data_IF_252784195522
#
_entry.id   IF_252784195522
#
_cell.length_a   1.000
_cell.length_b   1.000
_cell.length_c   1.000
_cell.angle_alpha   90.00
_cell.angle_beta   90.00
_cell.angle_gamma   90.00
#
_symmetry.space_group_name_H-M   'P 1'
#
loop_
_entity.id
_entity.type
_entity.pdbx_description
1 polymer ?
#
# COMPACT_ATOMS: atom_id res chain seq x y z
N UNK A 1 6.44 -6.00 -9.84
CA UNK A 1 5.87 -6.07 -11.15
C UNK A 1 4.79 -6.32 -11.76
N UNK A 2 3.79 -6.99 -11.25
CA UNK A 2 1.98 -7.52 -11.53
C UNK A 2 1.29 -6.42 -11.27
N UNK A 3 1.23 -5.61 -10.55
CA UNK A 3 0.45 -4.40 -10.60
C UNK A 3 0.59 -3.22 -12.17
N UNK A 4 1.84 -3.02 -13.09
CA UNK A 4 2.32 -2.56 -14.00
C UNK A 4 1.72 -2.86 -15.09
N UNK A 5 2.04 -4.30 -15.50
CA UNK A 5 1.16 -5.08 -16.00
C UNK A 5 -0.42 -4.52 -16.48
N UNK A 6 -0.92 -5.49 -14.98
CA UNK A 6 -2.30 -5.28 -14.87
C UNK A 6 -3.01 -3.58 -15.61
N UNK A 7 -2.26 -2.28 -15.14
CA UNK A 7 -2.43 -1.47 -15.27
C UNK A 7 -2.32 -1.25 -17.17
N UNK A 8 -1.36 -1.72 -17.44
CA UNK A 8 -1.55 -1.40 -19.35
C UNK A 8 -2.33 -1.84 -20.02
N UNK A 9 -2.73 -3.68 -19.68
CA UNK A 9 -3.88 -4.28 -19.96
C UNK A 9 -4.83 -3.32 -19.59
N UNK A 10 -5.44 -2.65 -18.49
CA UNK A 10 -6.83 -2.20 -18.33
C UNK A 10 -6.17 -0.68 -19.29
N UNK A 11 -4.94 -0.31 -19.76
CA UNK A 11 -5.33 1.03 -20.43
C UNK A 11 -5.63 0.51 -21.90
N UNK A 12 -5.29 -0.19 -22.12
CA UNK A 12 -5.42 -0.98 -23.45
C UNK A 12 -7.03 -1.01 -23.96
N UNK A 13 -7.34 -1.59 -22.65
CA UNK A 13 -9.13 -1.69 -22.64
C UNK A 13 -9.87 -0.49 -22.27
N UNK A 14 -9.15 0.70 -21.92
CA UNK A 14 -9.45 1.98 -22.07
C UNK A 14 -10.03 1.97 -20.70
N UNK A 15 -9.81 0.94 -19.47
CA UNK A 15 -10.79 1.26 -18.37
C UNK A 15 -10.46 2.65 -17.59
N UNK A 16 -9.11 3.48 -18.05
CA UNK A 16 -8.98 4.76 -17.11
C UNK A 16 -9.81 6.11 -18.05
N UNK A 17 -10.43 6.05 -19.03
CA UNK A 17 -11.08 7.17 -19.85
C UNK A 17 -12.37 7.24 -18.95
N UNK A 18 -12.77 8.59 -18.79
CA UNK A 18 -14.01 8.79 -17.74
C UNK A 18 -14.77 9.31 -19.34
N UNK A 19 -16.04 8.49 -19.41
CA UNK A 19 -16.91 8.88 -20.78
C UNK A 19 -16.38 8.05 -22.00
N UNK A 20 -15.29 7.30 -21.64
CA UNK A 20 -14.81 6.77 -23.08
C UNK A 20 -15.47 5.59 -23.42
N UNK A 21 -15.43 5.56 -24.89
CA UNK A 21 -15.78 3.43 -25.26
C UNK A 21 -14.80 2.80 -24.65
N UNK A 22 -15.14 1.97 -23.53
CA UNK A 22 -14.29 0.65 -22.72
C UNK A 22 -14.35 -0.36 -23.84
N UNK A 23 -13.18 -0.78 -24.01
CA UNK A 23 -12.49 -2.02 -25.19
C UNK A 23 -12.78 -3.46 -24.68
N UNK A 24 -13.87 -3.98 -24.21
CA UNK A 24 -13.86 -5.54 -23.73
C UNK A 24 -15.06 -5.69 -24.18
N UNK A 25 -15.17 -7.36 -24.34
CA UNK A 25 -15.99 -8.41 -24.25
C UNK A 25 -16.38 -9.27 -22.91
N UNK A 26 -17.31 -9.04 -22.12
CA UNK A 26 -17.81 -10.16 -21.53
C UNK A 26 -17.80 -11.44 -21.98
N UNK A 27 -17.38 -12.26 -21.31
CA UNK A 27 -17.15 -13.96 -22.12
C UNK A 27 -18.25 -14.78 -21.71
N UNK A 28 -18.61 -14.73 -20.55
CA UNK A 28 -19.58 -15.14 -19.74
C UNK A 28 -20.48 -14.29 -19.21
N UNK A 29 -21.92 -14.56 -19.80
CA UNK A 29 -23.13 -14.26 -19.52
C UNK A 29 -23.62 -13.39 -18.45
N UNK A 30 -23.04 -14.36 -17.25
CA UNK A 30 -23.38 -14.32 -15.66
C UNK A 30 -22.38 -13.25 -15.14
N UNK A 31 -21.07 -12.83 -15.69
CA UNK A 31 -20.09 -12.08 -15.44
C UNK A 31 -20.36 -10.85 -15.51
N UNK A 32 -19.98 -9.81 -14.38
CA UNK A 32 -20.02 -8.32 -14.67
C UNK A 32 -18.74 -7.89 -14.59
N UNK A 33 -18.48 -6.93 -15.28
CA UNK A 33 -17.17 -5.92 -15.54
C UNK A 33 -17.48 -4.68 -15.00
N UNK A 34 -16.85 -4.04 -14.24
CA UNK A 34 -16.93 -3.20 -13.59
C UNK A 34 -15.35 -2.15 -13.55
N UNK A 35 -15.21 -1.95 -15.38
CA UNK A 35 -14.35 -1.09 -15.56
C UNK A 35 -13.30 0.02 -14.56
N UNK A 36 -14.59 0.80 -14.24
CA UNK A 36 -13.62 2.23 -13.03
C UNK A 36 -13.50 1.76 -11.80
N UNK A 37 -14.31 0.07 -11.53
CA UNK A 37 -13.85 0.20 -9.98
C UNK A 37 -12.31 -0.82 -10.26
N UNK A 38 -12.44 -1.98 -11.28
CA UNK A 38 -11.45 -2.37 -11.71
C UNK A 38 -10.15 -1.85 -11.98
N UNK A 39 -10.23 -0.27 -12.54
CA UNK A 39 -9.38 0.79 -13.20
C UNK A 39 -8.68 1.13 -11.54
N UNK A 40 -9.91 1.83 -10.39
CA UNK A 40 -9.36 2.23 -9.18
C UNK A 40 -9.01 1.29 -8.36
N UNK A 41 -9.08 -0.41 -8.32
CA UNK A 41 -7.90 -1.12 -7.82
C UNK A 41 -6.53 -1.19 -8.09
N UNK A 42 -6.85 -1.08 -9.22
CA UNK A 42 -5.41 -1.40 -10.32
C UNK A 42 -4.73 -0.44 -9.14
N UNK A 43 -4.96 0.82 -10.08
CA UNK A 43 -3.90 2.49 -9.29
C UNK A 43 -4.62 2.32 -7.45
N UNK A 44 -4.69 2.02 -6.64
CA UNK A 44 -4.77 2.03 -5.52
C UNK A 44 -3.66 0.93 -5.55
N UNK A 45 -3.69 -0.38 -5.48
CA UNK A 45 -2.76 -1.20 -5.64
C UNK A 45 -1.31 -1.03 -6.08
N UNK A 46 -0.99 -0.55 -7.43
CA UNK A 46 0.04 0.21 -7.55
C UNK A 46 0.75 1.29 -6.67
N UNK A 47 0.04 1.94 -6.25
CA UNK A 47 0.04 3.19 -5.21
C UNK A 47 0.41 2.97 -3.86
N UNK A 48 -0.02 1.78 -3.22
CA UNK A 48 0.87 1.15 -1.85
C UNK A 48 1.95 0.34 -2.40
N UNK A 49 2.24 -0.04 -3.71
CA UNK A 49 3.45 -0.56 -3.41
C UNK A 49 4.40 0.65 -3.97
N UNK A 50 4.46 1.49 -4.48
CA UNK A 50 5.00 2.52 -4.79
C UNK A 50 5.21 3.21 -3.33
N UNK A 51 4.31 3.34 -2.74
CA UNK A 51 4.86 3.49 -1.27
C UNK A 51 5.91 3.50 -0.44
N UNK A 52 5.61 1.83 -0.90
CA UNK A 52 6.07 0.70 0.75
C UNK A 52 7.57 0.56 -0.14
N UNK A 53 7.56 0.73 -0.94
CA UNK A 53 8.98 0.16 -1.72
C UNK A 53 9.74 1.35 -2.21
N UNK A 54 9.19 2.79 -2.26
CA UNK A 54 9.62 4.10 -2.52
C UNK A 54 9.89 4.29 -4.15
N UNK A 55 9.08 3.86 -4.84
CA UNK A 55 9.11 3.77 -6.32
C UNK A 55 8.22 5.12 -6.72
N UNK A 56 8.12 5.17 -8.11
CA UNK A 56 7.74 6.61 -8.69
C UNK A 56 5.96 5.90 -9.21
N UNK A 57 5.16 6.36 -9.22
CA UNK A 57 3.85 5.77 -9.69
C UNK A 57 3.48 5.76 -10.60
N UNK A 58 2.40 4.86 -11.15
CA UNK A 58 2.54 4.39 -12.45
C UNK A 58 1.18 4.92 -13.46
N UNK A 59 0.58 5.82 -12.73
CA UNK A 59 -0.21 6.88 -13.05
C UNK A 59 -0.50 7.93 -12.78
N UNK A 60 -0.68 9.31 -12.33
CA UNK A 60 -1.28 10.09 -11.56
C UNK A 60 -2.95 10.60 -11.76
N UNK A 61 -3.82 9.77 -12.23
CA UNK A 61 -4.84 9.78 -12.44
C UNK A 61 -5.79 9.37 -10.89
N UNK A 62 -6.14 10.66 -10.80
CA UNK A 62 -7.42 10.70 -9.93
C UNK A 62 -8.95 11.00 -9.54
N UNK A 63 -9.43 10.67 -11.15
CA UNK A 63 -10.69 10.62 -11.86
C UNK A 63 -11.44 10.05 -10.92
N UNK A 64 -10.73 8.57 -10.33
CA UNK A 64 -11.53 7.52 -9.37
C UNK A 64 -12.28 8.42 -7.67
N UNK A 65 -11.49 9.33 -7.47
CA UNK A 65 -12.13 10.08 -6.41
C UNK A 65 -13.16 11.66 -6.92
N UNK A 66 -13.87 11.53 -8.11
CA UNK A 66 -14.16 12.48 -8.42
C UNK A 66 -15.44 12.78 -7.54
N UNK A 67 -16.63 13.78 -7.21
CA UNK A 67 -17.73 14.10 -6.57
C UNK A 67 -19.09 12.77 -6.84
N UNK A 68 -18.84 12.89 -8.52
CA UNK A 68 -19.74 12.36 -8.72
C UNK A 68 -19.35 10.60 -8.41
N UNK A 69 -18.44 10.23 -8.25
CA UNK A 69 -17.99 9.00 -7.64
C UNK A 69 -17.96 8.77 -6.28
N UNK A 70 -17.57 9.75 -5.54
CA UNK A 70 -17.69 9.86 -4.24
C UNK A 70 -19.40 9.37 -3.67
N UNK A 71 -20.17 10.52 -4.22
CA UNK A 71 -21.25 10.58 -3.96
C UNK A 71 -22.38 8.91 -4.23
N UNK A 72 -21.96 8.19 -4.96
CA UNK A 72 -22.43 7.05 -5.13
C UNK A 72 -21.39 6.06 -4.28
N UNK A 73 -20.55 6.19 -3.80
CA UNK A 73 -19.76 5.00 -2.73
C UNK A 73 -20.18 5.02 -1.67
N UNK A 74 -20.06 3.74 -0.79
CA UNK A 74 -19.72 3.09 0.62
C UNK A 74 -19.29 4.32 1.62
N UNK A 75 -19.47 4.27 2.44
CA UNK A 75 -18.00 5.10 3.31
C UNK A 75 -17.07 4.85 3.30
N UNK A 76 -17.13 3.21 3.46
CA UNK A 76 -15.85 2.44 3.70
C UNK A 76 -15.12 3.15 1.26
N UNK A 77 -15.46 2.91 0.79
CA UNK A 77 -14.99 2.81 -0.65
C UNK A 77 -14.90 4.40 -0.75
N UNK A 78 -15.34 5.35 -0.47
CA UNK A 78 -14.98 7.02 -0.12
C UNK A 78 -13.55 6.95 0.14
N UNK A 79 -13.73 6.29 1.66
CA UNK A 79 -12.09 6.20 2.27
C UNK A 79 -11.30 5.70 1.21
N UNK A 80 -11.32 4.55 0.99
CA UNK A 80 -10.23 3.83 -0.37
C UNK A 80 -9.62 4.95 -0.91
N UNK A 81 -10.90 5.52 -1.65
CA UNK A 81 -10.60 6.63 -3.02
C UNK A 81 -9.85 7.68 -2.34
N UNK A 82 -10.32 8.13 -1.51
CA UNK A 82 -9.58 9.36 -1.15
C UNK A 82 -7.95 8.91 -0.72
N UNK A 83 -8.06 8.20 0.00
CA UNK A 83 -6.82 7.09 0.13
C UNK A 83 -5.81 7.24 -0.83
N UNK A 84 -6.23 6.95 -2.30
CA UNK A 84 -5.70 6.62 -3.36
C UNK A 84 -5.32 8.06 -3.99
N UNK A 85 -5.67 9.25 -3.62
CA UNK A 85 -5.32 10.28 -4.20
C UNK A 85 -4.02 10.80 -3.14
N UNK A 86 -4.59 10.89 -1.72
CA UNK A 86 -3.62 11.15 -0.91
C UNK A 86 -1.70 10.41 -1.48
N UNK A 87 -2.39 9.41 -1.31
CA UNK A 87 -0.98 8.34 -1.70
C UNK A 87 0.07 8.90 -3.30
N UNK A 88 -1.01 9.45 -4.39
CA UNK A 88 -0.56 10.14 -5.23
C UNK A 88 0.16 11.17 -5.18
N UNK A 89 -0.56 12.07 -3.87
CA UNK A 89 -0.15 13.58 -3.56
C UNK A 89 1.14 13.22 -3.11
N UNK A 90 1.77 12.34 -2.12
CA UNK A 90 2.22 11.67 -1.41
C UNK A 90 3.90 11.32 -2.32
N UNK A 91 3.51 10.24 -3.10
CA UNK A 91 4.09 9.91 -4.49
C UNK A 91 4.71 11.39 -5.33
N UNK A 92 4.05 12.18 -5.79
CA UNK A 92 4.39 13.14 -6.23
C UNK A 92 5.28 14.19 -5.56
N UNK A 93 5.17 14.13 -4.07
CA UNK A 93 5.81 15.09 -3.46
C UNK A 93 7.68 14.25 -3.26
N UNK A 94 7.29 13.01 -3.01
CA UNK A 94 8.62 12.45 -2.87
C UNK A 94 9.45 12.11 -4.13
N UNK A 95 8.91 12.07 -5.13
CA UNK A 95 9.55 12.55 -6.70
C UNK A 95 10.17 13.66 -7.02
N UNK A 96 9.78 14.93 -5.92
CA UNK A 96 10.28 16.73 -6.25
C UNK A 96 11.32 16.97 -5.35
N UNK A 97 11.55 18.42 -5.57
CA UNK A 97 12.72 18.65 -4.75
C UNK A 97 12.79 18.41 -3.34
N UNK A 98 13.76 17.80 -2.53
CA UNK A 98 13.88 17.68 -1.37
C UNK A 98 13.84 18.95 -0.38
N UNK A 99 14.00 20.13 -0.70
CA UNK A 99 14.21 20.63 0.33
C UNK A 99 12.56 21.88 0.12
N UNK A 100 11.62 21.55 -1.00
CA UNK A 100 10.28 21.87 -0.94
C UNK A 100 9.10 21.25 0.42
N UNK A 101 9.79 20.92 1.91
CA UNK A 101 8.99 19.84 2.47
C UNK A 101 8.24 21.06 3.47
N UNK A 102 6.82 20.75 3.37
CA UNK A 102 6.01 22.02 3.73
C UNK A 102 5.44 21.28 4.57
N UNK A 103 5.62 21.29 5.77
CA UNK A 103 4.62 20.71 7.04
C UNK A 103 3.19 20.64 6.57
N UNK A 104 2.61 22.21 6.76
CA UNK A 104 1.93 22.78 6.62
C UNK A 104 0.65 21.68 5.65
N UNK A 105 1.26 21.48 4.20
CA UNK A 105 0.61 20.58 3.48
C UNK A 105 0.68 19.19 3.97
N UNK A 106 1.39 18.73 4.81
CA UNK A 106 1.50 17.27 5.13
C UNK A 106 0.16 17.08 5.84
N UNK A 107 0.33 17.96 6.74
CA UNK A 107 -0.92 18.39 7.96
C UNK A 107 -1.94 18.36 7.17
N UNK A 108 -2.28 18.88 6.13
CA UNK A 108 -3.69 19.38 5.42
C UNK A 108 -4.40 17.76 4.86
N UNK A 109 -3.09 16.95 4.52
CA UNK A 109 -3.69 15.34 3.98
C UNK A 109 -3.93 14.58 4.98
N UNK A 110 -3.08 14.61 6.21
CA UNK A 110 -3.85 14.11 7.17
C UNK A 110 -4.83 14.90 7.76
N UNK A 111 -5.24 15.90 7.74
CA UNK A 111 -7.02 16.46 8.11
C UNK A 111 -8.19 15.89 7.36
N UNK A 112 -7.75 15.54 5.66
CA UNK A 112 -8.30 14.83 5.12
C UNK A 112 -8.93 14.09 5.27
N UNK A 113 -7.64 12.78 5.19
CA UNK A 113 -7.94 11.75 5.45
C UNK A 113 -8.37 11.40 7.20
N UNK A 114 -8.31 12.13 8.16
CA UNK A 114 -9.01 11.71 9.20
C UNK A 114 -10.68 12.86 9.26
N UNK A 115 -11.15 13.72 8.40
CA UNK A 115 -12.15 13.95 7.99
C UNK A 115 -12.74 12.72 7.51
N UNK A 116 -12.29 12.27 6.12
CA UNK A 116 -12.83 10.96 5.68
C UNK A 116 -13.26 9.31 6.20
N UNK A 117 -12.29 9.28 7.46
CA UNK A 117 -12.08 8.37 7.94
C UNK A 117 -13.32 8.52 9.71
N UNK A 118 -13.79 9.63 9.76
CA UNK A 118 -14.58 9.87 10.83
C UNK A 118 -16.09 9.20 10.24
N UNK A 119 -16.39 9.18 8.82
CA UNK A 119 -17.66 8.45 8.22
C UNK A 119 -17.77 6.97 8.34
N UNK A 120 -16.78 6.21 9.34
CA UNK A 120 -16.61 4.64 9.64
C UNK A 120 -17.30 4.38 10.84
N UNK A 121 -17.90 3.68 11.32
CA UNK A 121 -18.51 3.00 12.49
C UNK A 121 -17.13 2.76 13.40
N UNK A 122 -17.03 2.40 14.66
CA UNK A 122 -16.17 2.29 15.11
C UNK A 122 -15.09 0.85 14.96
N UNK A 123 -16.62 -0.02 14.87
CA UNK A 123 -16.17 -1.37 14.20
C UNK A 123 -15.12 -1.27 13.27
N UNK A 124 -14.98 -0.89 12.56
CA UNK A 124 -14.50 -0.28 11.18
C UNK A 124 -12.87 -0.50 11.50
N UNK A 125 -12.47 -0.16 12.54
CA UNK A 125 -10.88 -0.66 12.88
C UNK A 125 -10.47 -1.40 13.94
N UNK A 126 -11.48 -2.33 14.07
CA UNK A 126 -11.27 -3.40 14.81
C UNK A 126 -10.55 -4.75 14.30
N UNK A 127 -9.66 -4.83 14.12
CA UNK A 127 -8.83 -6.65 13.83
C UNK A 127 -10.27 -7.59 13.11
N UNK A 128 -10.22 -8.18 12.11
CA UNK A 128 -11.35 -8.74 12.29
C UNK A 128 -11.12 -10.13 13.10
N UNK A 129 -11.83 -10.83 13.43
CA UNK A 129 -11.58 -12.31 13.93
C UNK A 129 -11.87 -13.37 13.09
N UNK A 130 -10.29 -13.78 12.38
CA UNK A 130 -10.21 -14.57 11.55
C UNK A 130 -10.41 -15.81 11.78
N UNK A 131 -11.11 -16.21 13.21
CA UNK A 131 -11.22 -17.08 13.64
C UNK A 131 -12.71 -17.75 13.46
N UNK A 132 -13.73 -16.93 13.04
CA UNK A 132 -15.25 -17.47 13.02
C UNK A 132 -15.89 -17.04 12.61
N UNK A 133 -15.46 -15.84 11.21
CA UNK A 133 -17.17 -15.67 10.20
C UNK A 133 -16.59 -15.81 8.92
N UNK A 134 -17.76 -16.99 8.61
CA UNK A 134 -17.57 -17.25 7.08
C UNK A 134 -17.88 -16.28 6.16
N UNK A 135 -18.40 -15.13 6.33
CA UNK A 135 -19.20 -14.12 5.41
C UNK A 135 -18.28 -12.88 5.02
N UNK A 136 -17.38 -12.40 6.09
CA UNK A 136 -16.78 -11.06 5.92
C UNK A 136 -16.11 -10.85 4.87
N UNK A 137 -16.27 -10.42 3.43
CA UNK A 137 -15.42 -10.32 2.66
C UNK A 137 -15.21 -8.84 2.82
N UNK A 138 -15.54 -8.12 4.29
CA UNK A 138 -14.97 -7.03 4.20
C UNK A 138 -13.57 -7.10 5.18
N UNK A 139 -13.43 -8.39 5.59
CA UNK A 139 -11.74 -8.68 6.02
C UNK A 139 -10.57 -7.94 5.27
N UNK A 140 -10.69 -8.20 3.92
CA UNK A 140 -9.52 -7.80 3.14
C UNK A 140 -9.38 -6.69 3.03
N UNK A 141 -10.62 -5.91 3.15
CA UNK A 141 -10.43 -4.56 3.39
C UNK A 141 -9.92 -3.49 4.65
N UNK A 142 -10.09 -4.14 5.92
CA UNK A 142 -9.67 -4.06 7.17
C UNK A 142 -8.35 -4.09 7.45
N UNK A 143 -7.52 -4.64 5.89
CA UNK A 143 -5.78 -4.77 6.59
C UNK A 143 -5.04 -3.43 6.04
N UNK A 144 -5.95 -2.35 4.98
CA UNK A 144 -5.13 -1.69 4.45
C UNK A 144 -4.91 -0.59 5.51
N UNK A 145 -6.00 -0.01 6.45
CA UNK A 145 -6.07 0.76 6.92
C UNK A 145 -4.90 1.29 8.29
N UNK A 146 -4.53 -0.41 9.02
CA UNK A 146 -3.42 -0.04 9.81
C UNK A 146 -1.80 0.40 9.05
N UNK A 147 -2.02 -0.03 7.97
CA UNK A 147 -0.76 -0.03 6.97
C UNK A 147 -0.68 1.45 6.68
N UNK A 148 -1.54 1.94 6.01
CA UNK A 148 -1.45 3.41 5.84
C UNK A 148 -1.69 4.61 6.96
N UNK A 149 -1.94 4.30 7.70
CA UNK A 149 -1.50 4.97 9.32
C UNK A 149 -0.23 4.67 9.46
N UNK A 150 0.36 3.67 9.40
CA UNK A 150 1.74 3.69 9.67
C UNK A 150 2.55 4.46 8.54
N UNK A 151 1.98 4.34 7.50
CA UNK A 151 3.10 5.04 6.01
C UNK A 151 3.05 6.19 6.34
N UNK A 152 1.50 7.49 6.80
CA UNK A 152 1.19 8.79 6.88
C UNK A 152 2.28 9.28 7.99
N UNK A 153 2.34 8.62 9.17
CA UNK A 153 3.16 8.59 10.24
C UNK A 153 4.66 8.19 10.26
N UNK A 154 4.73 7.38 8.56
CA UNK A 154 6.19 6.85 9.05
C UNK A 154 7.22 8.15 7.63
N UNK A 155 6.11 8.37 6.69
CA UNK A 155 6.42 10.09 6.22
C UNK A 155 6.08 11.13 6.88
N UNK A 156 5.57 11.13 7.80
CA UNK A 156 5.61 12.54 8.48
C UNK A 156 6.79 12.74 9.60
N UNK A 157 7.54 11.40 9.59
CA UNK A 157 8.65 11.45 10.69
C UNK A 157 10.26 11.28 9.91
N UNK A 158 9.81 10.84 8.83
CA UNK A 158 11.10 11.41 7.92
C UNK A 158 12.31 13.04 7.82
N UNK A 159 12.84 13.29 8.07
CA UNK A 159 13.78 14.44 8.03
C UNK A 159 14.32 14.95 6.20
N UNK A 160 14.22 15.95 6.31
CA UNK A 160 13.91 16.43 4.53
C UNK A 160 15.93 16.23 3.63
N UNK A 161 16.49 14.99 4.20
CA UNK A 161 17.65 14.96 3.82
C UNK A 161 18.19 13.43 3.28
N UNK A 162 18.28 13.76 1.80
CA UNK A 162 18.47 11.92 1.13
C UNK A 162 19.64 11.37 1.25
N UNK A 163 20.65 11.98 2.07
CA UNK A 163 21.76 11.21 2.33
C UNK A 163 21.58 10.22 3.52
N UNK A 164 20.35 10.30 4.27
CA UNK A 164 20.38 9.09 5.19
C UNK A 164 19.79 8.13 4.76
N UNK A 165 19.24 8.08 3.19
CA UNK A 165 18.38 6.79 2.74
C UNK A 165 19.50 5.65 2.62
N UNK A 166 20.71 5.93 1.59
CA UNK A 166 21.47 4.57 1.52
C UNK A 166 22.17 4.42 2.53
N UNK A 167 22.09 5.34 4.21
CA UNK A 167 22.72 4.52 5.19
C UNK A 167 22.06 3.57 6.21
N UNK A 168 21.05 3.72 5.72
CA UNK A 168 19.29 2.99 6.47
C UNK A 168 18.76 1.79 5.82
N UNK A 169 19.46 1.38 4.50
CA UNK A 169 19.29 0.52 4.17
C UNK A 169 20.59 -1.03 4.63
N UNK A 170 21.52 -0.78 5.32
CA UNK A 170 22.55 -1.21 5.96
C UNK A 170 22.27 -1.37 7.42
N UNK A 171 21.36 -1.04 8.30
CA UNK A 171 20.49 -1.24 9.04
C UNK A 171 18.95 -1.09 9.10
N UNK A 172 18.46 -2.98 9.97
CA UNK A 172 16.87 -2.54 9.49
C UNK A 172 16.59 -1.91 11.39
N UNK A 173 15.37 -1.25 11.55
CA UNK A 173 15.24 -1.18 12.65
C UNK A 173 14.74 -2.29 13.20
N UNK A 174 14.88 -2.60 14.25
CA UNK A 174 14.92 -3.67 15.11
C UNK A 174 13.60 -3.46 16.17
N UNK A 175 13.30 -1.97 16.09
CA UNK A 175 12.64 -1.45 16.76
C UNK A 175 10.82 -1.31 16.94
N UNK A 176 10.44 -1.97 15.76
CA UNK A 176 8.60 -1.97 15.16
C UNK A 176 8.84 -3.27 15.07
N UNK A 177 9.07 -4.43 15.94
CA UNK A 177 9.33 -5.89 16.19
C UNK A 177 8.33 -5.79 17.47
N UNK A 178 7.18 -7.15 17.64
CA UNK A 178 6.76 -7.32 18.44
C UNK A 178 7.87 -7.96 19.65
N UNK A 179 7.78 -7.92 20.46
CA UNK A 179 8.72 -8.45 21.94
C UNK A 179 8.98 -9.47 21.49
N UNK A 180 8.29 -10.72 21.17
CA UNK A 180 8.45 -12.08 20.99
C UNK A 180 9.36 -12.66 19.89
N UNK A 181 9.45 -11.76 18.82
CA UNK A 181 10.14 -11.64 17.99
C UNK A 181 11.98 -11.31 17.86
N UNK A 182 11.45 -10.09 19.13
CA UNK A 182 12.75 -9.67 19.42
C UNK A 182 14.21 -11.03 19.79
N UNK A 183 13.51 -11.43 20.68
CA UNK A 183 14.05 -12.24 21.42
C UNK A 183 14.91 -13.60 20.69
N UNK A 184 14.25 -13.63 19.22
CA UNK A 184 14.48 -14.81 18.01
C UNK A 184 16.34 -14.01 17.63
N UNK A 185 15.97 -13.02 16.96
CA UNK A 185 16.91 -12.54 16.43
C UNK A 185 18.46 -11.97 17.41
N UNK A 186 18.30 -11.95 18.94
CA UNK A 186 19.59 -11.77 19.76
C UNK A 186 20.24 -13.18 20.69
N UNK A 187 19.68 -14.13 20.07
CA UNK A 187 20.73 -15.59 20.49
C UNK A 187 21.80 -15.70 19.33
N UNK A 188 22.67 -15.52 19.65
CA UNK A 188 24.10 -15.55 19.28
C UNK A 188 24.09 -17.44 18.46
N UNK A 189 24.80 -17.18 17.31
CA UNK A 189 24.91 -18.40 16.75
C UNK A 189 25.80 -19.39 17.06
N UNK A 190 24.87 -20.58 17.38
CA UNK A 190 25.56 -21.51 18.43
C UNK A 190 26.99 -22.20 17.46
N UNK A 191 28.35 -22.25 18.32
CA UNK A 191 29.13 -22.68 17.38
C UNK A 191 29.15 -23.99 16.40
N UNK A 192 29.10 -24.05 15.26
CA UNK A 192 28.93 -25.39 14.95
C UNK A 192 30.35 -26.48 15.20
N UNK A 193 30.71 -26.74 15.71
CA UNK A 193 31.55 -27.91 15.90
C UNK A 193 31.73 -28.70 14.68
N UNK A 194 33.12 -28.23 14.58
CA UNK A 194 34.18 -28.70 13.24
C UNK A 194 34.35 -30.04 13.23
N UNK A 195 33.55 -30.45 12.00
CA UNK A 195 33.92 -32.27 12.05
C UNK A 195 34.92 -32.50 11.00
N UNK A 196 35.80 -33.24 12.02
CA UNK A 196 36.97 -33.92 12.06
C UNK A 196 36.91 -34.78 10.27
N UNK A 197 37.87 -34.44 9.24
CA UNK A 197 38.07 -34.93 8.11
C UNK A 197 38.24 -37.12 8.34
N UNK A 198 38.10 -38.11 8.26
CA UNK A 198 38.27 -39.03 7.87
C UNK A 198 39.51 -39.53 6.95
N UNK A 199 40.45 -39.96 7.88
CA UNK A 199 41.59 -40.49 7.13
C UNK A 199 41.33 -41.52 6.18
N UNK A 200 41.55 -41.69 5.08
CA UNK A 200 41.65 -42.84 4.66
C UNK A 200 42.70 -43.48 4.69
N UNK A 201 42.74 -44.73 5.06
CA UNK A 201 43.76 -45.86 5.15
C UNK A 201 43.33 -47.06 4.16
N UNK A 202 43.93 -47.66 3.77
CA UNK A 202 43.35 -48.21 2.34
C UNK A 202 44.52 -48.74 1.51
N UNK A 203 45.46 -49.18 1.68
CA UNK A 203 46.81 -50.25 0.80
C UNK A 203 48.08 -51.00 2.14
#
# INVERSE_FOLDING_TARGET
MTARRAMAIAQSMGFHRLGGRVQYKVLHPETKAYPHFMWFRIVFYDRQMCLLLGMPQGTLDRSMASSAMLAKDSPGGRLERIHCVIASRILERNESDPAGYDYTWTQNLDKELQRSARSLPSRWWLIPNLRGEKNDSQAFLLGNAAIFRTIILLQSSQPASPALHASRLGRAPIRLLPNHLRQRLTRDPVPLHHATPLESSGL
#
